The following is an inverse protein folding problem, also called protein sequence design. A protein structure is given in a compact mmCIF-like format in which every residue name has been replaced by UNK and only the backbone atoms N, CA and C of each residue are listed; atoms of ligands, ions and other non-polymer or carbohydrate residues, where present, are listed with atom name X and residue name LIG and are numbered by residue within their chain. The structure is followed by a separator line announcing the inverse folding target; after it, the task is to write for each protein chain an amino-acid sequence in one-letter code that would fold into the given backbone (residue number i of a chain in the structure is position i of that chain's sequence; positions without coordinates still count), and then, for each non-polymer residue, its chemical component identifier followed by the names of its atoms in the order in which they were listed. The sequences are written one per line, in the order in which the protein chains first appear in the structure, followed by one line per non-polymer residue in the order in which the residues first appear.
data_IF_518883768212
#
_entry.id   IF_518883768212
#
_cell.length_a   1.000
_cell.length_b   1.000
_cell.length_c   1.000
_cell.angle_alpha   90.00
_cell.angle_beta   90.00
_cell.angle_gamma   90.00
#
_symmetry.space_group_name_H-M   'P 1'
#
loop_
_entity.id
_entity.type
_entity.pdbx_description
1 polymer ?
#
# COMPACT_ATOMS: atom_id res chain seq x y z
N UNK A 1 -4.24 3.14 9.73
CA UNK A 1 -4.40 1.58 9.93
C UNK A 1 -3.79 0.59 8.37
N UNK A 2 -3.14 0.73 7.68
CA UNK A 2 -2.74 0.21 6.50
C UNK A 2 -1.44 -0.94 6.56
N UNK A 3 -0.99 -0.93 7.80
CA UNK A 3 -0.05 -1.97 8.33
C UNK A 3 -0.86 -3.17 8.77
N UNK A 4 -2.03 -3.34 9.20
CA UNK A 4 -2.83 -4.54 9.28
C UNK A 4 -3.57 -5.12 8.03
N UNK A 5 -3.03 -4.79 7.05
CA UNK A 5 -3.61 -5.68 5.52
C UNK A 5 -2.75 -6.95 5.24
N UNK A 6 -3.54 -7.85 5.14
CA UNK A 6 -3.12 -9.29 5.03
C UNK A 6 -3.07 -9.10 3.41
N UNK A 7 -1.34 -9.71 3.22
CA UNK A 7 -1.02 -9.80 2.23
C UNK A 7 0.29 -8.44 1.97
N UNK A 8 0.09 -7.84 2.92
CA UNK A 8 1.30 -6.63 2.70
C UNK A 8 2.42 -7.43 3.88
N UNK A 9 3.43 -7.48 3.38
CA UNK A 9 4.59 -8.08 4.16
C UNK A 9 5.12 -6.62 4.85
N UNK A 10 6.15 -7.07 5.77
CA UNK A 10 6.59 -6.02 6.71
C UNK A 10 7.16 -5.01 5.92
N UNK A 11 8.03 -5.37 5.23
CA UNK A 11 8.91 -4.98 4.10
C UNK A 11 8.07 -4.03 3.10
N UNK A 12 6.87 -4.58 2.78
CA UNK A 12 5.97 -3.53 2.16
C UNK A 12 5.13 -2.39 2.94
N UNK A 13 4.21 -2.83 4.22
CA UNK A 13 4.36 -1.53 4.59
C UNK A 13 5.19 -0.51 5.05
N UNK A 14 6.51 -0.84 5.26
CA UNK A 14 7.64 0.27 5.61
C UNK A 14 7.68 0.80 4.89
N UNK A 15 7.32 0.42 2.84
CA UNK A 15 7.67 1.30 2.14
C UNK A 15 6.36 2.15 1.86
N UNK A 16 4.83 1.72 2.03
CA UNK A 16 3.88 2.41 1.77
C UNK A 16 3.89 3.69 3.03
N UNK A 17 4.48 3.26 4.35
CA UNK A 17 4.76 4.29 5.12
C UNK A 17 5.51 5.79 4.63
N UNK A 18 6.65 4.77 4.20
CA UNK A 18 8.01 6.04 3.89
C UNK A 18 7.04 6.69 2.53
N UNK A 19 6.61 6.27 1.51
CA UNK A 19 5.77 6.76 0.70
C UNK A 19 4.86 7.41 0.89
N UNK A 20 3.81 7.09 1.92
CA UNK A 20 2.98 8.05 2.66
C UNK A 20 3.63 9.45 3.41
N UNK A 21 4.95 9.06 4.27
CA UNK A 21 5.78 10.23 4.63
C UNK A 21 6.42 11.10 3.88
N UNK A 22 6.37 10.83 2.28
CA UNK A 22 7.15 11.41 1.10
C UNK A 22 6.20 12.34 0.38
N UNK A 23 5.36 11.69 -0.01
CA UNK A 23 4.40 11.86 -0.67
C UNK A 23 3.02 12.58 -0.37
N UNK A 24 2.68 12.13 1.04
CA UNK A 24 1.79 12.60 1.37
C UNK A 24 0.49 11.02 1.37
N UNK A 25 -0.85 11.29 1.90
CA UNK A 25 -1.91 10.60 2.22
C UNK A 25 -2.51 9.73 0.55
N UNK A 26 -2.65 8.62 0.74
CA UNK A 26 -2.87 8.10 -0.98
C UNK A 26 -4.37 8.51 -1.02
N UNK A 27 -4.42 9.07 -2.28
CA UNK A 27 -5.72 9.59 -2.61
C UNK A 27 -6.23 8.98 -3.17
N UNK A 28 -6.06 7.98 -4.05
CA UNK A 28 -6.31 6.76 -4.46
C UNK A 28 -5.71 5.28 -4.47
N UNK A 29 -6.23 4.08 -4.35
CA UNK A 29 -5.46 2.73 -4.10
C UNK A 29 -4.60 2.75 -4.93
N UNK A 30 -4.67 3.13 -6.67
CA UNK A 30 -4.00 3.21 -7.51
C UNK A 30 -2.31 3.69 -7.01
N UNK A 31 -2.78 4.86 -6.23
CA UNK A 31 -0.99 5.14 -5.61
C UNK A 31 -0.16 3.88 -5.05
N UNK A 32 -0.88 3.01 -4.35
CA UNK A 32 -0.27 2.09 -4.08
C UNK A 32 0.43 1.27 -4.66
N UNK A 33 0.01 1.27 -6.25
CA UNK A 33 0.99 0.59 -6.97
C UNK A 33 2.10 1.21 -7.47
N UNK A 34 2.16 2.29 -6.91
CA UNK A 34 3.63 3.42 -7.03
C UNK A 34 4.80 2.79 -6.12
N UNK A 35 4.23 1.99 -5.45
CA UNK A 35 5.56 1.69 -4.10
C UNK A 35 6.04 0.25 -4.46
N UNK A 36 7.89 0.63 -4.68
CA UNK A 36 7.99 -0.88 -5.07
C UNK A 36 8.38 -2.19 -4.54
N UNK A 37 7.39 -2.46 -4.92
CA UNK A 37 7.10 -4.15 -4.41
C UNK A 37 5.45 -3.99 -4.70
N UNK A 38 4.55 -3.40 -4.76
CA UNK A 38 3.42 -3.64 -4.80
C UNK A 38 3.03 -4.28 -6.45
N UNK A 39 3.22 -5.39 -6.96
CA UNK A 39 2.97 -5.71 -7.89
C UNK A 39 0.99 -6.20 -7.81
N UNK A 40 0.91 -6.11 -9.04
CA UNK A 40 -0.77 -6.81 -9.45
C UNK A 40 -1.29 -7.58 -8.28
N UNK A 41 -0.51 -8.78 -7.92
CA UNK A 41 -0.95 -9.90 -7.41
C UNK A 41 -0.89 -9.13 -5.95
N UNK A 42 -0.27 -8.77 -5.17
CA UNK A 42 -0.21 -7.86 -3.95
C UNK A 42 -1.10 -6.90 -3.85
N UNK A 43 -1.32 -5.83 -5.26
CA UNK A 43 -2.38 -4.59 -5.76
C UNK A 43 -3.98 -5.41 -5.65
N UNK A 44 -4.13 -6.80 -6.03
CA UNK A 44 -5.31 -7.45 -5.99
C UNK A 44 -6.22 -7.66 -4.69
N UNK A 45 -4.93 -8.20 -3.94
CA UNK A 45 -5.52 -8.73 -2.87
C UNK A 45 -5.62 -7.61 -1.62
N UNK A 46 -5.14 -6.64 -1.59
CA UNK A 46 -5.01 -4.97 -0.75
C UNK A 46 -6.11 -4.17 -0.93
N UNK A 47 -6.11 -3.81 -2.73
CA UNK A 47 -7.67 -3.20 -3.34
C UNK A 47 -8.89 -3.62 -2.53
N UNK A 48 -9.15 -4.54 -1.89
CA UNK A 48 -10.70 -4.65 -1.33
C UNK A 48 -10.69 -3.98 0.47
N UNK A 49 -9.34 -4.16 0.51
CA UNK A 49 -8.95 -4.08 1.98
C UNK A 49 -8.87 -2.55 2.59
N UNK A 50 -8.37 -1.95 1.44
CA UNK A 50 -8.00 -0.59 1.68
C UNK A 50 -8.98 0.21 1.51
N UNK A 51 -9.53 1.03 2.26
CA UNK A 51 -10.39 2.25 2.66
C UNK A 51 -9.85 3.42 2.82
N UNK A 52 -9.98 4.40 1.96
CA UNK A 52 -9.44 6.15 1.54
C UNK A 52 -9.97 6.89 2.46
#
# INVERSE_FOLDING_TARGET
ELDSLPGIGPAMAKRIEEYRSQKGPFTSIEGIKGVKGIGDGVFKKIKDKITI
#
